data_IF_008220384859
#
_entry.id   IF_008220384859
#
_cell.length_a   1.000
_cell.length_b   1.000
_cell.length_c   1.000
_cell.angle_alpha   90.00
_cell.angle_beta   90.00
_cell.angle_gamma   90.00
#
_symmetry.space_group_name_H-M   'P 1'
#
loop_
_entity.id
_entity.type
_entity.pdbx_description
1 polymer ?
#
# COMPACT_ATOMS: atom_id res chain seq x y z
N UNK A 1 -6.20 8.00 10.09
CA UNK A 1 -6.48 6.73 9.43
C UNK A 1 -4.94 6.44 8.13
N UNK A 2 -4.21 5.01 7.81
CA UNK A 2 -3.51 5.09 7.45
C UNK A 2 -3.54 3.77 6.89
N UNK A 3 -3.40 3.77 5.40
CA UNK A 3 -3.08 2.73 4.73
C UNK A 3 -1.75 1.94 5.16
N UNK A 4 -2.06 0.64 5.75
CA UNK A 4 -0.56 -0.16 5.98
C UNK A 4 -0.43 -1.52 4.78
N UNK A 5 -1.20 -2.39 3.94
CA UNK A 5 -0.72 -3.36 3.79
C UNK A 5 -2.11 -3.26 2.44
N UNK A 6 -1.87 -3.68 1.02
CA UNK A 6 -2.82 -4.14 -0.23
C UNK A 6 -1.97 -5.31 -0.73
N UNK A 7 -2.97 -6.10 -1.06
CA UNK A 7 -2.47 -7.77 -1.79
C UNK A 7 -3.09 -7.09 -3.21
N UNK A 8 -2.61 -7.17 -4.48
CA UNK A 8 -3.22 -7.29 -6.01
C UNK A 8 -2.53 -8.37 -6.60
N UNK A 9 -3.94 -9.25 -6.36
CA UNK A 9 -3.93 -10.64 -6.99
C UNK A 9 -3.48 -10.58 -8.92
N UNK A 10 -4.40 -9.78 -9.55
CA UNK A 10 -4.35 -9.70 -10.64
C UNK A 10 -5.14 -8.43 -11.12
N UNK A 11 -3.94 -7.59 -11.45
CA UNK A 11 -4.90 -5.92 -12.20
C UNK A 11 -5.47 -5.82 -13.40
N UNK A 12 -5.45 -7.02 -13.77
CA UNK A 12 -6.06 -7.22 -15.56
C UNK A 12 -4.64 -6.83 -16.31
N UNK A 13 -3.56 -5.95 -15.93
CA UNK A 13 -2.23 -5.21 -16.71
C UNK A 13 -1.07 -5.61 -16.27
N UNK A 14 -0.54 -5.36 -15.46
CA UNK A 14 1.20 -5.23 -15.39
C UNK A 14 1.43 -5.37 -13.53
N UNK A 15 0.24 -6.10 -13.04
CA UNK A 15 0.27 -6.09 -11.63
C UNK A 15 -0.40 -7.31 -11.49
N UNK A 16 0.43 -8.60 -11.08
CA UNK A 16 0.23 -9.72 -11.00
C UNK A 16 0.81 -10.59 -9.37
N UNK A 17 -0.21 -10.87 -8.49
CA UNK A 17 0.51 -11.40 -7.04
C UNK A 17 1.42 -10.48 -6.49
N UNK A 18 1.06 -9.29 -6.78
CA UNK A 18 1.98 -8.24 -5.69
C UNK A 18 1.56 -8.04 -4.76
N UNK A 19 2.35 -7.45 -3.42
CA UNK A 19 2.14 -7.42 -2.70
C UNK A 19 2.77 -6.27 -2.05
N UNK A 20 2.36 -4.80 -1.66
CA UNK A 20 2.60 -3.37 -1.05
C UNK A 20 2.85 -3.23 0.66
N UNK A 21 3.69 -2.66 1.11
CA UNK A 21 3.42 -2.50 2.76
C UNK A 21 3.72 -0.96 2.17
N UNK A 22 3.07 -0.47 3.27
CA UNK A 22 2.68 1.44 3.35
C UNK A 22 3.42 1.75 4.78
N UNK A 23 3.35 0.53 5.69
CA UNK A 23 3.83 0.77 7.25
C UNK A 23 5.54 1.26 7.31
N UNK A 24 5.86 2.22 7.51
CA UNK A 24 7.59 1.72 8.52
C UNK A 24 7.61 0.63 9.85
N UNK A 25 6.28 0.83 10.41
CA UNK A 25 6.08 0.02 11.76
C UNK A 25 5.51 -1.69 11.94
N UNK A 26 4.91 -1.47 11.08
CA UNK A 26 4.40 -3.16 10.23
C UNK A 26 4.46 -3.39 9.02
N UNK A 27 4.52 -4.41 8.84
CA UNK A 27 5.45 -5.33 7.32
C UNK A 27 4.75 -6.76 7.70
N UNK A 28 3.70 -6.54 6.42
CA UNK A 28 2.54 -7.69 5.79
C UNK A 28 3.09 -8.73 4.89
N UNK A 29 2.90 -9.87 4.93
CA UNK A 29 3.19 -10.71 3.76
C UNK A 29 2.26 -12.11 3.87
N UNK A 30 2.05 -11.84 2.59
CA UNK A 30 0.67 -13.26 2.10
C UNK A 30 1.19 -14.38 1.11
N UNK A 31 1.32 -15.59 2.06
CA UNK A 31 1.37 -16.70 1.47
C UNK A 31 0.59 -17.52 0.70
N UNK A 32 0.63 -17.42 -0.31
CA UNK A 32 -0.49 -18.25 -1.27
C UNK A 32 -0.31 -19.82 -1.25
N UNK A 33 0.31 -20.33 -0.90
CA UNK A 33 -0.05 -21.84 -0.98
C UNK A 33 -0.25 -22.27 0.01
N UNK A 34 0.50 -21.72 1.00
CA UNK A 34 -0.16 -22.11 2.82
C UNK A 34 -1.71 -21.12 3.18
N UNK A 35 -1.96 -20.38 2.14
CA UNK A 35 -3.09 -19.47 2.63
C UNK A 35 -3.07 -18.67 3.76
N UNK A 36 -1.76 -18.66 4.12
CA UNK A 36 -1.00 -17.46 5.53
C UNK A 36 -0.89 -16.56 5.62
N UNK A 37 -1.52 -15.88 6.28
CA UNK A 37 -0.84 -13.97 6.15
C UNK A 37 -0.32 -13.83 7.74
N UNK A 38 1.17 -13.14 7.34
CA UNK A 38 1.81 -12.59 8.61
C UNK A 38 2.04 -11.00 8.79
N UNK A 39 1.65 -10.93 9.92
CA UNK A 39 1.93 -9.74 10.22
C UNK A 39 3.53 -9.50 11.24
N UNK A 40 4.24 -8.52 10.91
CA UNK A 40 5.53 -8.68 12.23
C UNK A 40 6.15 -7.26 12.10
N UNK A 41 5.61 -6.73 13.22
CA UNK A 41 6.72 -4.90 14.08
C UNK A 41 7.76 -5.03 14.01
N UNK A 42 8.01 -3.79 13.28
CA UNK A 42 9.54 -3.65 12.89
C UNK A 42 9.52 -2.03 14.09
N UNK A 43 11.29 -2.38 14.35
CA UNK A 43 11.67 -1.16 14.82
C UNK A 43 11.80 -0.14 13.83
N UNK A 44 11.14 0.57 13.84
CA UNK A 44 11.01 1.93 13.11
C UNK A 44 11.54 3.46 13.47
N UNK A 45 11.12 4.49 12.54
CA UNK A 45 11.53 5.80 13.18
C UNK A 45 10.83 6.11 14.51
N UNK A 46 11.32 6.56 14.73
CA UNK A 46 10.21 7.52 16.04
C UNK A 46 9.26 8.34 15.79
N UNK A 47 8.21 8.17 17.13
CA UNK A 47 6.92 8.40 16.79
C UNK A 47 6.75 10.03 16.81
N UNK A 48 6.54 10.53 15.48
CA UNK A 48 6.72 12.31 15.03
C UNK A 48 7.26 12.23 14.56
N UNK A 49 8.46 11.12 13.84
CA UNK A 49 9.43 11.84 12.97
C UNK A 49 8.80 12.87 11.92
N UNK A 50 7.48 12.56 11.05
CA UNK A 50 6.78 13.51 10.24
C UNK A 50 6.13 14.81 11.15
N UNK A 51 6.08 14.84 12.64
CA UNK A 51 5.15 15.98 13.51
C UNK A 51 4.26 14.84 13.69
N UNK A 52 3.63 15.96 13.76
CA UNK A 52 1.70 15.71 15.07
C UNK A 52 0.77 15.14 13.86
N UNK A 53 0.96 15.90 12.76
CA UNK A 53 -0.27 15.86 11.63
C UNK A 53 0.24 14.61 10.72
N UNK A 54 1.22 14.32 10.58
CA UNK A 54 1.35 12.90 9.08
C UNK A 54 1.87 11.91 9.95
N UNK A 55 0.93 11.04 9.59
CA UNK A 55 1.00 9.28 10.34
C UNK A 55 1.81 8.82 10.12
N UNK A 56 2.24 8.88 8.48
CA UNK A 56 3.10 8.25 7.73
C UNK A 56 3.29 8.31 6.33
N UNK A 57 4.78 8.57 5.51
CA UNK A 57 4.97 8.62 4.18
C UNK A 57 5.66 7.52 3.54
N UNK A 58 5.05 7.01 2.23
CA UNK A 58 5.77 5.92 1.13
C UNK A 58 5.91 6.19 0.22
N UNK A 59 7.06 5.85 -0.21
CA UNK A 59 7.24 6.43 -1.64
C UNK A 59 6.95 4.64 -2.47
N UNK A 60 6.38 5.53 -3.60
CA UNK A 60 6.36 4.02 -4.59
C UNK A 60 7.49 4.32 -5.52
N UNK A 61 8.55 3.44 -5.88
CA UNK A 61 9.51 4.06 -6.61
C UNK A 61 9.39 2.57 -7.84
N UNK A 62 10.06 2.73 -8.79
CA UNK A 62 10.09 1.86 -9.74
C UNK A 62 10.48 2.34 -11.24
N UNK A 63 10.86 1.19 -12.34
CA UNK A 63 11.21 1.65 -13.95
C UNK A 63 9.60 1.88 -14.52
N UNK A 64 9.52 2.60 -15.51
CA UNK A 64 8.94 3.06 -16.11
C UNK A 64 8.27 1.17 -16.69
N UNK A 65 6.52 1.53 -16.69
CA UNK A 65 5.90 0.49 -16.92
C UNK A 65 5.84 -0.42 -15.88
N UNK A 66 6.49 -0.50 -14.82
CA UNK A 66 6.36 -1.19 -13.65
C UNK A 66 5.33 -1.30 -12.81
N UNK A 67 4.46 -0.60 -13.55
CA UNK A 67 2.87 -0.49 -12.99
C UNK A 67 2.89 0.29 -11.71
N UNK A 68 3.55 1.45 -11.76
CA UNK A 68 3.10 2.47 -10.31
C UNK A 68 1.55 3.04 -10.69
N UNK A 69 1.90 3.87 -11.43
CA UNK A 69 -0.03 4.24 -11.69
C UNK A 69 -1.24 3.35 -11.60
N UNK A 70 -1.29 1.79 -12.22
CA UNK A 70 -2.11 1.20 -12.06
C UNK A 70 -2.08 0.51 -10.35
N UNK A 71 -1.20 0.67 -9.63
CA UNK A 71 -0.97 0.67 -8.12
C UNK A 71 -2.06 1.60 -7.81
N UNK A 72 -1.73 2.87 -7.70
CA UNK A 72 -2.35 3.87 -7.53
C UNK A 72 -4.18 3.82 -8.04
N UNK A 73 -4.49 3.87 -9.36
CA UNK A 73 -5.57 3.21 -9.52
C UNK A 73 -6.11 2.00 -8.72
N UNK A 74 -5.57 1.37 -8.36
CA UNK A 74 -6.02 -0.14 -7.72
C UNK A 74 -6.50 0.38 -6.26
N UNK A 75 -5.73 1.03 -5.63
CA UNK A 75 -5.88 1.99 -4.08
C UNK A 75 -7.07 2.44 -4.26
N UNK A 76 -7.26 3.63 -5.33
CA UNK A 76 -8.18 4.47 -5.57
C UNK A 76 -9.61 3.62 -5.50
N UNK A 77 -9.62 2.38 -6.47
CA UNK A 77 -10.57 1.58 -6.47
C UNK A 77 -11.53 0.63 -5.24
N UNK A 78 -10.53 0.82 -4.72
CA UNK A 78 -10.26 -0.23 -3.73
C UNK A 78 -11.03 0.94 -2.08
N UNK A 79 -10.53 1.88 -2.73
CA UNK A 79 -10.73 3.01 -0.95
C UNK A 79 -12.20 3.72 -1.24
N UNK A 80 -12.50 4.13 -2.56
CA UNK A 80 -13.41 4.29 -3.28
C UNK A 80 -14.94 4.00 -3.78
N UNK A 81 -14.76 2.55 -4.21
CA UNK A 81 -15.71 1.82 -4.57
C UNK A 81 -16.31 1.51 -3.61
N UNK A 82 -16.19 2.20 -2.39
CA UNK A 82 -17.13 1.38 -1.65
C UNK A 82 -18.31 2.49 -0.59
N UNK A 83 -17.86 3.71 -0.90
CA UNK A 83 -18.68 4.55 -0.63
C UNK A 83 -17.90 5.46 0.30
N UNK A 84 -16.55 5.36 0.94
CA UNK A 84 -15.69 6.17 1.60
C UNK A 84 -14.20 6.57 1.20
N UNK A 85 -14.34 8.12 1.30
CA UNK A 85 -13.00 8.48 1.07
C UNK A 85 -12.89 9.64 0.04
N UNK A 86 -12.44 10.50 0.43
CA UNK A 86 -11.66 12.19 -0.81
C UNK A 86 -10.94 11.54 -1.31
N UNK A 87 -10.15 11.37 -2.40
CA UNK A 87 -9.14 10.43 -2.84
C UNK A 87 -8.57 12.32 -4.13
N UNK A 88 -8.05 12.65 -3.75
CA UNK A 88 -6.95 14.20 -4.40
C UNK A 88 -6.04 13.48 -5.41
N UNK A 89 -6.24 13.54 -6.54
CA UNK A 89 -5.23 13.13 -7.52
C UNK A 89 -4.83 14.04 -8.76
N UNK A 90 -3.73 14.71 -8.70
CA UNK A 90 -3.24 15.92 -9.38
C UNK A 90 -2.21 14.99 -10.63
N UNK A 91 -2.36 15.54 -11.42
CA UNK A 91 -1.65 15.04 -12.61
C UNK A 91 -0.24 16.57 -13.15
#
# INVERSE_FOLDING_TARGET
MELLYIYIWDDKRNIKGCEYNFSPNYKFSYQLQSKTFHMEECDSLYNGWFGENIVNITAIVGKNGAGKTNLLDCIIKALCGQGGGYVFYII
#
